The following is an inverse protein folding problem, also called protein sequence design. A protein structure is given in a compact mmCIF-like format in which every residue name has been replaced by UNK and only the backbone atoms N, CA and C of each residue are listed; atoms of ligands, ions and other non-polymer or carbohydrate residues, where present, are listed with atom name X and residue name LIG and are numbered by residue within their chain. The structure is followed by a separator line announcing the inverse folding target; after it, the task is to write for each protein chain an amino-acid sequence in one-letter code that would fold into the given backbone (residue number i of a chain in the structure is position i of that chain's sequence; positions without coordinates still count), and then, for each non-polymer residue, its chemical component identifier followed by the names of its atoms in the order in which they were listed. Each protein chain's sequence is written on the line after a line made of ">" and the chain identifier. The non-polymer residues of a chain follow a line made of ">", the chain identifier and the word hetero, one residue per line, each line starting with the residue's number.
data_IF_843382246734
#
_entry.id   IF_843382246734
#
_cell.length_a   1.000
_cell.length_b   1.000
_cell.length_c   1.000
_cell.angle_alpha   90.00
_cell.angle_beta   90.00
_cell.angle_gamma   90.00
#
_symmetry.space_group_name_H-M   'P 1'
#
loop_
_entity.id
_entity.type
_entity.pdbx_description
1 polymer ?
#
# COMPACT_ATOMS: atom_id res chain seq x y z
N UNK A 1 -9.15 -3.36 28.89
CA UNK A 1 -8.37 -2.56 27.57
C UNK A 1 -8.21 -3.25 26.38
N UNK A 2 -8.28 -2.78 25.29
CA UNK A 2 -8.11 -3.89 23.84
C UNK A 2 -6.83 -3.31 23.58
N UNK A 3 -6.20 -4.42 22.98
CA UNK A 3 -4.79 -4.04 22.60
C UNK A 3 -4.98 -4.39 21.04
N UNK A 4 -4.47 -3.98 20.02
CA UNK A 4 -4.22 -4.26 18.59
C UNK A 4 -2.46 -4.34 18.00
N UNK A 5 -2.56 -5.69 17.63
CA UNK A 5 -0.59 -5.04 16.97
C UNK A 5 -0.90 -5.32 15.41
N UNK A 6 0.32 -4.88 15.52
CA UNK A 6 0.60 -4.42 13.05
C UNK A 6 2.42 -5.31 13.40
N UNK A 7 2.02 -5.96 12.68
CA UNK A 7 3.56 -6.79 12.21
C UNK A 7 3.48 -6.60 10.81
N UNK A 8 4.86 -6.37 10.33
CA UNK A 8 5.47 -6.65 9.01
C UNK A 8 6.19 -8.42 8.78
N UNK A 9 6.30 -9.04 7.24
CA UNK A 9 6.77 -10.29 7.22
C UNK A 9 7.70 -9.57 5.54
N UNK A 10 8.03 -10.85 5.15
CA UNK A 10 8.53 -10.66 4.08
C UNK A 10 8.01 -10.90 2.80
N UNK A 11 7.14 -11.79 3.23
CA UNK A 11 6.09 -12.29 1.79
C UNK A 11 4.73 -12.61 2.03
N UNK A 12 3.64 -13.01 1.60
CA UNK A 12 2.29 -13.27 2.40
C UNK A 12 2.74 -15.12 2.58
N UNK A 13 3.57 -15.64 1.99
CA UNK A 13 4.19 -17.30 1.94
C UNK A 13 5.20 -16.77 3.52
N UNK A 14 5.42 -15.98 4.18
CA UNK A 14 6.57 -16.27 5.19
C UNK A 14 6.33 -17.24 6.37
N UNK A 15 7.07 -18.29 6.22
CA UNK A 15 6.90 -18.77 8.12
C UNK A 15 6.51 -17.99 8.85
N UNK A 16 6.97 -17.05 9.40
CA UNK A 16 7.26 -15.95 10.41
C UNK A 16 5.25 -15.26 10.22
N UNK A 17 4.47 -15.72 9.13
CA UNK A 17 3.31 -15.23 9.79
C UNK A 17 2.68 -16.36 10.67
N UNK A 18 2.50 -17.81 10.49
CA UNK A 18 1.97 -18.95 11.49
C UNK A 18 2.60 -18.47 12.65
N UNK A 19 3.84 -17.75 13.13
CA UNK A 19 4.60 -18.08 14.09
C UNK A 19 3.83 -16.74 14.69
N UNK A 20 3.85 -15.70 14.44
CA UNK A 20 2.98 -14.66 14.55
C UNK A 20 1.96 -14.55 15.15
N UNK A 21 1.33 -15.36 14.33
CA UNK A 21 0.00 -15.78 14.71
C UNK A 21 -0.24 -16.30 16.21
N UNK A 22 0.61 -17.36 16.36
CA UNK A 22 0.41 -18.41 17.12
C UNK A 22 1.14 -17.46 18.46
N UNK A 23 1.96 -16.82 18.26
CA UNK A 23 2.54 -15.68 19.72
C UNK A 23 1.62 -14.69 20.16
N UNK A 24 0.46 -14.19 19.29
CA UNK A 24 -0.68 -13.31 19.56
C UNK A 24 -1.81 -14.48 20.30
N UNK A 25 -2.03 -15.10 19.62
CA UNK A 25 -2.99 -15.90 19.98
C UNK A 25 -2.82 -16.49 21.99
N UNK A 26 -0.98 -16.66 21.96
CA UNK A 26 -0.87 -16.81 23.22
C UNK A 26 -0.62 -15.68 24.44
N UNK A 27 -0.69 -14.64 23.74
CA UNK A 27 -1.24 -13.63 24.59
C UNK A 27 -2.28 -12.97 24.30
N UNK A 28 -3.33 -13.76 24.11
CA UNK A 28 -4.62 -13.44 24.14
C UNK A 28 -5.36 -12.24 23.20
N UNK A 29 -4.93 -11.97 22.04
CA UNK A 29 -5.04 -10.82 21.11
C UNK A 29 -5.52 -11.33 19.77
N UNK A 30 -7.31 -10.92 19.48
CA UNK A 30 -7.90 -11.32 18.94
C UNK A 30 -7.60 -11.72 17.21
N UNK A 31 -7.85 -12.69 16.41
CA UNK A 31 -7.53 -12.19 15.15
C UNK A 31 -7.95 -10.88 14.35
N UNK A 32 -9.02 -10.74 14.91
CA UNK A 32 -9.30 -9.23 14.54
C UNK A 32 -8.48 -7.94 14.48
N UNK A 33 -7.77 -8.06 15.44
CA UNK A 33 -6.82 -7.51 16.18
C UNK A 33 -5.44 -7.72 15.91
N UNK A 34 -4.88 -8.45 15.19
CA UNK A 34 -4.18 -8.81 14.44
C UNK A 34 -4.22 -8.69 13.38
N UNK A 35 -2.57 -7.63 13.09
CA UNK A 35 -2.61 -7.02 11.38
C UNK A 35 -1.13 -6.75 11.09
N UNK A 36 -1.27 -8.65 10.15
CA UNK A 36 0.54 -8.78 10.01
C UNK A 36 0.18 -8.77 8.29
N UNK A 37 1.24 -7.83 8.06
CA UNK A 37 1.59 -7.93 6.15
C UNK A 37 2.55 -7.77 5.69
N UNK A 38 2.89 -7.88 4.16
CA UNK A 38 3.94 -7.92 3.58
C UNK A 38 4.54 -6.39 3.66
N UNK A 39 5.83 -6.67 3.85
CA UNK A 39 6.28 -4.87 3.46
C UNK A 39 6.79 -5.09 1.92
N UNK A 40 6.44 -3.57 1.62
CA UNK A 40 6.39 -3.28 -0.45
C UNK A 40 8.45 -3.93 -0.92
N UNK A 41 8.52 -3.85 -1.98
CA UNK A 41 9.74 -4.34 -2.42
C UNK A 41 10.07 -2.85 -3.06
N UNK A 42 9.82 -2.52 -2.55
CA UNK A 42 10.51 -0.81 -2.45
C UNK A 42 11.32 0.35 -1.91
N UNK A 43 12.06 1.12 -2.54
CA UNK A 43 12.61 1.91 -1.79
C UNK A 43 14.29 0.97 -1.17
N UNK A 44 14.50 0.88 -0.47
CA UNK A 44 15.88 0.27 -0.04
C UNK A 44 15.64 -1.55 0.53
N UNK A 45 14.10 -1.86 -0.02
CA UNK A 45 14.12 -2.83 0.61
C UNK A 45 14.28 -4.56 -0.21
N UNK A 46 15.33 -5.44 0.04
CA UNK A 46 15.61 -6.77 -0.79
C UNK A 46 14.39 -7.29 -0.95
N UNK A 47 13.84 -7.13 0.04
CA UNK A 47 12.91 -8.58 -0.12
C UNK A 47 11.33 -7.90 0.11
N UNK A 48 10.32 -8.35 -0.29
CA UNK A 48 8.85 -7.52 -0.29
C UNK A 48 7.86 -8.18 -1.21
N UNK A 49 7.25 -7.77 -1.59
CA UNK A 49 5.98 -8.04 -2.18
C UNK A 49 6.13 -6.74 -3.75
N UNK A 50 6.03 -6.95 -4.52
CA UNK A 50 6.07 -5.96 -5.84
C UNK A 50 4.50 -5.57 -5.83
N UNK A 51 4.45 -4.26 -6.01
CA UNK A 51 3.61 -3.40 -5.76
C UNK A 51 3.01 -2.63 -7.56
N UNK A 52 2.22 -2.81 -8.32
CA UNK A 52 2.10 -1.74 -9.32
C UNK A 52 1.00 -0.54 -9.19
N UNK A 53 0.90 0.68 -9.76
CA UNK A 53 -0.11 1.41 -9.45
C UNK A 53 -1.57 0.81 -9.64
N UNK A 54 -1.49 -0.01 -10.95
CA UNK A 54 -2.91 -0.77 -10.67
C UNK A 54 -3.40 -1.48 -9.64
N UNK A 55 -2.76 -1.88 -8.84
CA UNK A 55 -2.82 -2.49 -7.24
C UNK A 55 -2.51 -1.90 -6.22
N UNK A 56 -2.56 -0.39 -6.17
CA UNK A 56 -2.98 0.25 -5.46
C UNK A 56 -3.69 1.42 -5.37
N UNK A 57 -4.89 1.91 -4.10
CA UNK A 57 -5.71 2.80 -3.94
C UNK A 57 -5.20 3.94 -4.16
N UNK A 58 -5.43 4.76 -4.73
CA UNK A 58 -4.46 6.21 -4.81
C UNK A 58 -4.54 6.61 -2.99
N UNK A 59 -3.35 7.50 -2.65
CA UNK A 59 -2.82 7.96 -1.58
C UNK A 59 -2.28 9.67 -2.36
N UNK A 60 -2.66 10.14 -2.62
CA UNK A 60 -1.82 11.30 -3.60
C UNK A 60 -0.49 11.77 -2.42
N UNK A 61 0.57 11.54 -2.99
CA UNK A 61 1.55 12.32 -2.32
C UNK A 61 2.47 12.93 -3.37
N UNK A 62 2.75 14.29 -2.84
CA UNK A 62 3.65 15.27 -3.37
C UNK A 62 5.24 14.86 -3.00
N UNK A 63 6.13 14.77 -4.02
CA UNK A 63 7.44 15.07 -3.85
C UNK A 63 8.03 16.43 -4.34
N UNK A 64 9.25 16.80 -3.89
CA UNK A 64 9.91 17.66 -4.96
C UNK A 64 9.71 17.67 -6.42
N UNK A 65 9.63 16.42 -6.69
CA UNK A 65 10.05 15.96 -8.42
C UNK A 65 8.43 15.76 -8.94
N UNK A 66 7.40 15.76 -8.40
CA UNK A 66 6.01 15.69 -8.86
C UNK A 66 4.72 14.81 -7.86
N UNK A 67 4.08 14.87 -8.65
CA UNK A 67 2.52 13.99 -7.79
C UNK A 67 2.34 12.97 -7.95
N UNK A 68 1.92 12.09 -7.24
CA UNK A 68 2.56 10.39 -7.04
C UNK A 68 1.15 9.76 -7.07
N UNK A 69 0.67 8.96 -7.30
CA UNK A 69 -0.63 8.08 -6.92
C UNK A 69 -0.73 7.53 -5.61
N UNK A 70 0.81 7.19 -5.05
CA UNK A 70 0.67 6.92 -3.80
C UNK A 70 1.95 6.96 -3.30
N UNK A 71 2.23 6.43 -1.81
CA UNK A 71 3.71 7.22 -1.13
C UNK A 71 4.90 6.02 -1.42
N UNK A 72 4.14 4.63 -1.09
CA UNK A 72 4.74 3.43 -1.90
C UNK A 72 5.93 3.56 -2.53
N UNK A 73 4.97 4.30 -3.89
CA UNK A 73 5.15 3.81 -5.27
C UNK A 73 5.75 5.40 -5.63
N UNK A 74 6.29 5.92 -4.85
CA UNK A 74 6.64 7.49 -5.19
C UNK A 74 8.10 7.50 -6.22
N UNK A 75 9.08 6.56 -6.22
CA UNK A 75 10.07 6.32 -7.12
C UNK A 75 9.79 5.00 -8.39
N UNK A 76 8.63 5.03 -8.38
CA UNK A 76 8.14 4.52 -9.42
C UNK A 76 7.17 5.29 -10.52
N UNK A 77 8.40 5.80 -11.84
CA UNK A 77 7.63 6.16 -12.92
C UNK A 77 6.04 6.47 -13.59
N UNK A 78 5.77 5.14 -13.53
CA UNK A 78 4.29 4.54 -13.71
C UNK A 78 3.37 5.54 -12.72
N UNK A 79 3.61 5.33 -11.25
CA UNK A 79 2.88 5.77 -10.38
C UNK A 79 3.24 7.60 -10.58
N UNK A 80 3.62 8.17 -11.58
CA UNK A 80 4.00 9.55 -11.34
C UNK A 80 2.56 9.98 -12.37
N UNK A 81 2.05 11.12 -11.32
CA UNK A 81 0.43 11.70 -12.08
C UNK A 81 0.92 13.32 -12.46
N UNK A 82 1.69 13.93 -12.27
CA UNK A 82 2.08 15.18 -12.77
C UNK A 82 3.40 15.51 -12.08
N UNK A 83 4.25 16.43 -13.30
CA UNK A 83 5.16 17.11 -12.45
C UNK A 83 5.13 18.44 -12.36
N UNK A 84 4.13 19.20 -12.64
CA UNK A 84 3.48 20.55 -11.96
C UNK A 84 2.77 20.49 -10.90
N UNK A 85 3.98 20.34 -9.69
CA UNK A 85 3.07 20.92 -8.42
C UNK A 85 1.83 21.38 -8.21
N UNK A 86 1.98 22.81 -8.50
CA UNK A 86 1.08 24.02 -8.11
C UNK A 86 0.51 24.09 -9.71
N UNK A 87 -0.94 24.59 -9.61
CA UNK A 87 -1.83 24.16 -8.80
C UNK A 87 -1.58 22.62 -8.52
N UNK A 88 -2.08 22.31 -7.39
CA UNK A 88 -2.78 20.71 -7.42
C UNK A 88 -3.86 20.79 -7.75
N UNK A 89 -5.51 21.25 -7.93
CA UNK A 89 -6.73 20.68 -8.76
C UNK A 89 -6.39 19.83 -9.95
N UNK A 90 -5.43 20.15 -11.01
CA UNK A 90 -5.20 19.37 -12.06
C UNK A 90 -5.07 18.08 -11.91
N UNK A 91 -4.05 17.94 -10.98
CA UNK A 91 -3.47 16.35 -10.77
C UNK A 91 -4.44 15.55 -10.24
N UNK A 92 -5.25 16.32 -9.16
CA UNK A 92 -6.22 15.34 -7.99
C UNK A 92 -7.69 14.90 -9.35
N UNK A 93 -7.83 15.81 -10.02
CA UNK A 93 -9.04 15.42 -11.50
C UNK A 93 -8.27 14.74 -12.03
N UNK A 94 -6.88 14.42 -12.23
CA UNK A 94 -6.38 13.36 -13.68
C UNK A 94 -6.50 12.16 -12.22
N UNK A 95 -6.31 12.00 -11.53
CA UNK A 95 -6.33 10.85 -10.33
C UNK A 95 -7.58 10.54 -10.12
N UNK A 96 -8.91 11.13 -9.96
CA UNK A 96 -10.21 10.28 -10.00
C UNK A 96 -10.57 10.11 -11.41
N UNK A 97 -10.37 10.51 -12.40
CA UNK A 97 -10.39 9.79 -13.66
C UNK A 97 -9.65 8.38 -14.16
N UNK A 98 -8.35 8.80 -13.40
CA UNK A 98 -7.65 6.96 -13.73
C UNK A 98 -8.11 6.23 -12.62
N UNK A 99 -8.56 6.38 -11.58
CA UNK A 99 -8.64 5.89 -10.55
C UNK A 99 -10.68 5.09 -11.08
N UNK A 100 -11.12 6.09 -10.98
CA UNK A 100 -12.90 5.47 -11.51
C UNK A 100 -12.63 4.72 -13.32
N UNK A 101 -11.49 4.90 -13.99
CA UNK A 101 -11.12 3.93 -15.09
C UNK A 101 -10.48 2.44 -14.47
N UNK A 102 -9.35 2.62 -13.75
CA UNK A 102 -9.04 1.58 -12.80
C UNK A 102 -10.31 0.63 -12.15
N UNK A 103 -11.21 1.09 -11.48
CA UNK A 103 -12.51 0.45 -11.07
C UNK A 103 -13.51 -0.22 -11.94
N UNK A 104 -13.57 0.67 -12.91
CA UNK A 104 -14.61 0.27 -13.80
C UNK A 104 -14.25 -0.92 -14.43
N UNK A 105 -12.93 -1.59 -14.78
CA UNK A 105 -12.34 -2.03 -15.28
C UNK A 105 -11.78 -3.48 -14.39
N UNK A 106 -11.36 -3.29 -12.89
CA UNK A 106 -10.71 -4.03 -12.19
C UNK A 106 -11.73 -4.97 -11.50
N UNK A 107 -11.61 -6.24 -12.44
CA UNK A 107 -11.72 -7.94 -11.29
C UNK A 107 -11.00 -8.21 -10.44
N UNK A 108 -11.66 -8.49 -9.49
CA UNK A 108 -11.27 -8.47 -8.04
C UNK A 108 -9.96 -8.79 -7.32
N UNK A 109 -8.79 -7.96 -7.87
CA UNK A 109 -7.21 -8.59 -7.62
C UNK A 109 -6.56 -6.83 -7.24
N UNK A 110 -7.55 -6.27 -6.90
CA UNK A 110 -6.48 -5.15 -6.15
C UNK A 110 -6.33 -5.35 -4.94
N UNK A 111 -5.21 -5.35 -4.69
CA UNK A 111 -4.58 -5.73 -3.23
C UNK A 111 -4.80 -4.58 -2.78
N UNK A 112 -5.68 -3.74 -1.53
CA UNK A 112 -6.11 -2.75 -0.89
C UNK A 112 -4.85 -2.78 -0.22
N UNK A 113 -3.81 -2.02 -0.54
CA UNK A 113 -1.73 -1.40 0.25
C UNK A 113 -2.97 0.02 0.71
N UNK A 114 -3.24 0.17 2.07
CA UNK A 114 -3.52 1.13 2.96
C UNK A 114 -1.90 1.34 3.31
N UNK A 115 -1.76 2.53 3.29
CA UNK A 115 -0.57 3.26 4.23
C UNK A 115 -0.98 3.99 5.38
N UNK A 116 -1.49 3.60 6.78
CA UNK A 116 -1.68 3.60 7.83
C UNK A 116 -1.34 3.49 9.30
#
# INVERSE_FOLDING_TARGET
>A
FTVRVAATISAHDDPALDELHALFDGLGIPRADQVIRPIALQGVAEEGVAFTRESLIPEVTVTAEGIYWHPVAALDENALVSREILPLAPALDRVSELFAQQWSSATATTSMFACA
#
